data_IF_092666453881
#
_entry.id   IF_092666453881
#
_cell.length_a   1.000
_cell.length_b   1.000
_cell.length_c   1.000
_cell.angle_alpha   90.00
_cell.angle_beta   90.00
_cell.angle_gamma   90.00
#
_symmetry.space_group_name_H-M   'P 1'
#
loop_
_entity.id
_entity.type
_entity.pdbx_description
1 polymer ?
#
# COMPACT_ATOMS: atom_id res chain seq x y z
N UNK A 1 19.11 2.75 -5.11
CA UNK A 1 18.86 2.19 -6.69
C UNK A 1 17.57 2.14 -7.12
N UNK A 2 17.50 3.48 -8.54
CA UNK A 2 15.94 3.24 -9.26
C UNK A 2 16.38 2.47 -10.21
N UNK A 3 15.76 1.17 -10.21
CA UNK A 3 15.81 -0.03 -11.06
C UNK A 3 14.94 0.68 -11.73
N UNK A 4 14.91 1.77 -12.40
CA UNK A 4 14.07 2.00 -13.56
C UNK A 4 15.23 2.83 -14.70
N UNK A 5 15.07 1.79 -16.02
CA UNK A 5 15.59 2.18 -17.27
C UNK A 5 15.02 3.59 -18.05
N UNK A 6 15.29 4.86 -17.01
CA UNK A 6 14.66 5.46 -18.17
C UNK A 6 15.36 5.67 -19.67
N UNK A 7 14.21 5.71 -20.37
CA UNK A 7 14.55 6.57 -21.99
C UNK A 7 15.85 7.90 -21.46
N UNK A 8 16.97 8.11 -22.53
CA UNK A 8 17.64 9.35 -22.03
C UNK A 8 16.76 10.50 -22.04
N UNK A 9 15.49 10.74 -23.05
CA UNK A 9 14.40 11.92 -22.95
C UNK A 9 13.62 11.63 -21.57
N UNK A 10 13.15 10.91 -21.07
CA UNK A 10 12.93 10.87 -19.77
C UNK A 10 13.30 11.39 -18.33
N UNK A 11 14.70 10.76 -18.79
CA UNK A 11 15.82 11.32 -17.96
C UNK A 11 16.03 12.71 -17.83
N UNK A 12 15.95 13.00 -18.86
CA UNK A 12 16.86 14.87 -18.95
C UNK A 12 15.27 15.40 -18.79
N UNK A 13 14.05 15.37 -18.83
CA UNK A 13 12.77 15.49 -18.54
C UNK A 13 12.56 15.64 -17.29
N UNK A 14 13.33 14.91 -16.26
CA UNK A 14 12.95 14.86 -15.04
C UNK A 14 13.94 15.40 -14.38
N UNK A 15 14.99 15.50 -14.89
CA UNK A 15 16.08 16.26 -14.29
C UNK A 15 15.84 17.88 -14.93
N UNK A 16 15.44 18.21 -15.90
CA UNK A 16 14.94 19.50 -16.07
C UNK A 16 13.64 20.10 -14.92
N UNK A 17 13.05 19.05 -14.46
CA UNK A 17 11.87 19.18 -13.72
C UNK A 17 12.16 19.69 -12.41
N UNK A 18 13.26 18.92 -11.77
CA UNK A 18 13.36 18.36 -10.50
C UNK A 18 14.16 19.77 -9.62
N UNK A 19 13.74 21.23 -10.05
CA UNK A 19 14.15 22.40 -9.57
C UNK A 19 15.91 22.28 -8.61
N UNK A 20 16.78 21.08 -9.02
CA UNK A 20 17.70 21.00 -8.73
C UNK A 20 18.33 19.91 -7.72
N UNK A 21 17.58 19.62 -7.10
CA UNK A 21 17.89 18.52 -6.48
C UNK A 21 18.80 17.04 -7.27
N UNK A 22 18.83 16.96 -8.22
CA UNK A 22 19.28 16.00 -8.58
C UNK A 22 20.81 16.52 -8.97
N UNK A 23 21.33 17.65 -8.80
CA UNK A 23 22.51 18.33 -9.08
C UNK A 23 22.96 18.29 -10.59
N UNK A 24 22.06 18.65 -11.47
CA UNK A 24 22.23 18.66 -13.44
C UNK A 24 22.82 17.14 -13.78
N UNK A 25 22.94 16.56 -14.94
CA UNK A 25 23.73 15.74 -15.63
C UNK A 25 24.69 15.16 -14.60
N UNK A 26 24.98 15.31 -13.61
CA UNK A 26 25.92 14.74 -12.39
C UNK A 26 25.44 13.61 -12.01
N UNK A 27 24.59 13.46 -11.85
CA UNK A 27 24.02 12.70 -11.34
C UNK A 27 23.87 11.27 -11.92
N UNK A 28 23.47 11.64 -13.13
CA UNK A 28 23.38 9.95 -14.35
C UNK A 28 24.60 9.92 -14.64
N UNK A 29 25.88 10.47 -14.17
CA UNK A 29 27.31 9.92 -14.64
C UNK A 29 27.92 9.95 -13.28
N UNK A 30 27.63 9.98 -12.48
CA UNK A 30 28.31 8.98 -10.72
C UNK A 30 27.90 8.56 -10.15
N UNK A 31 28.45 7.51 -9.86
CA UNK A 31 27.83 6.52 -8.75
C UNK A 31 27.77 6.95 -7.35
N UNK A 32 26.59 7.45 -7.06
CA UNK A 32 25.94 7.60 -5.49
C UNK A 32 25.98 6.67 -4.47
N UNK A 33 26.81 6.24 -3.42
CA UNK A 33 26.79 5.23 -2.87
C UNK A 33 25.24 5.30 -1.73
N UNK A 34 25.49 6.43 -1.55
CA UNK A 34 23.85 6.87 -0.90
C UNK A 34 22.72 7.08 -1.01
N UNK A 35 21.56 6.49 -0.71
CA UNK A 35 20.34 6.67 -1.52
C UNK A 35 20.01 8.02 -1.56
N UNK A 36 19.63 8.65 -2.52
CA UNK A 36 18.75 9.92 -2.28
C UNK A 36 17.53 9.97 -2.12
N UNK A 37 16.47 10.61 -1.61
CA UNK A 37 15.28 10.86 -1.50
C UNK A 37 14.17 11.65 -2.01
N UNK A 38 13.86 11.36 -3.33
CA UNK A 38 12.54 12.27 -3.94
C UNK A 38 11.05 11.57 -3.96
N UNK A 39 10.20 12.25 -2.91
CA UNK A 39 9.55 11.75 -2.61
C UNK A 39 8.41 11.33 -3.88
N UNK A 40 8.47 12.51 -4.46
CA UNK A 40 7.97 12.90 -6.26
C UNK A 40 7.70 12.22 -6.50
N UNK A 41 9.62 11.62 -7.46
CA UNK A 41 9.77 10.55 -8.11
C UNK A 41 8.93 9.43 -7.77
N UNK A 42 9.49 8.96 -6.08
CA UNK A 42 8.92 7.80 -5.75
C UNK A 42 7.70 7.76 -5.47
N UNK A 43 6.34 8.66 -5.73
CA UNK A 43 5.13 8.37 -6.11
C UNK A 43 4.54 8.09 -7.05
N UNK A 44 5.62 8.93 -8.23
CA UNK A 44 5.11 8.74 -9.93
C UNK A 44 5.90 7.32 -10.02
N UNK A 45 7.04 6.34 -10.09
CA UNK A 45 7.51 5.05 -9.80
C UNK A 45 6.45 3.88 -8.99
N UNK A 46 6.20 4.13 -8.63
CA UNK A 46 4.83 3.81 -7.52
C UNK A 46 3.66 3.87 -8.41
N UNK A 47 2.91 4.55 -8.64
CA UNK A 47 1.81 4.62 -9.74
C UNK A 47 1.62 3.99 -11.73
N UNK A 48 3.21 4.39 -12.00
CA UNK A 48 3.48 3.85 -13.00
C UNK A 48 3.69 2.26 -13.36
N UNK A 49 4.47 1.95 -12.18
CA UNK A 49 4.77 0.50 -12.24
C UNK A 49 3.76 -0.30 -11.81
N UNK A 50 2.33 0.53 -10.76
CA UNK A 50 0.96 -0.21 -11.07
C UNK A 50 0.42 -0.42 -12.00
N UNK A 51 0.55 0.97 -12.90
CA UNK A 51 -0.38 0.40 -13.95
C UNK A 51 -0.01 -0.36 -15.29
N UNK A 52 1.04 -0.41 -14.97
CA UNK A 52 1.69 -1.27 -16.16
C UNK A 52 1.72 -2.74 -15.70
N UNK A 53 1.50 -3.15 -13.73
CA UNK A 53 1.68 -4.30 -13.84
C UNK A 53 -0.49 -4.67 -14.20
N UNK A 54 -1.20 -3.70 -13.69
CA UNK A 54 -2.34 -3.89 -14.15
C UNK A 54 -2.89 -4.30 -15.64
N UNK A 55 -2.28 -3.43 -16.25
CA UNK A 55 -1.81 -3.57 -17.54
C UNK A 55 -1.97 -5.03 -17.90
N UNK A 56 -0.42 -5.40 -17.88
CA UNK A 56 -0.16 -6.94 -18.05
C UNK A 56 -0.98 -7.81 -17.38
N UNK A 57 -1.50 -7.65 -16.39
CA UNK A 57 -3.15 -8.70 -16.15
C UNK A 57 -3.75 -8.62 -16.42
N UNK A 58 -4.30 -7.59 -16.93
CA UNK A 58 -5.48 -7.56 -17.93
C UNK A 58 -5.18 -7.91 -19.02
N UNK A 59 -4.07 -8.26 -19.46
CA UNK A 59 -3.97 -9.11 -20.97
C UNK A 59 -4.48 -10.86 -20.57
N UNK A 60 -3.50 -11.11 -19.32
CA UNK A 60 -3.79 -12.47 -19.12
C UNK A 60 -5.15 -12.97 -18.17
N UNK A 61 -5.84 -12.08 -17.52
CA UNK A 61 -7.01 -12.42 -17.57
C UNK A 61 -7.98 -11.97 -17.65
N UNK A 62 -9.70 -11.83 -18.65
CA UNK A 62 -10.34 -10.24 -18.78
C UNK A 62 -11.66 -10.37 -17.97
N UNK A 63 -10.64 -9.27 -16.28
CA UNK A 63 -11.36 -8.75 -15.77
C UNK A 63 -11.66 -7.40 -15.74
N UNK A 64 -12.38 -6.80 -15.01
CA UNK A 64 -12.56 -5.49 -14.88
C UNK A 64 -11.82 -5.47 -12.81
N UNK A 65 -10.66 -4.78 -12.84
CA UNK A 65 -10.58 -5.06 -11.33
C UNK A 65 -11.60 -4.34 -10.46
N UNK A 66 -12.11 -3.11 -10.85
CA UNK A 66 -13.08 -2.02 -9.86
C UNK A 66 -15.03 -3.28 -10.06
N UNK A 67 -15.10 -3.84 -11.05
CA UNK A 67 -16.13 -4.14 -10.81
C UNK A 67 -16.44 -5.85 -10.28
N UNK A 68 -15.08 -6.79 -10.50
CA UNK A 68 -15.00 -8.19 -10.45
C UNK A 68 -14.46 -8.67 -9.16
N UNK A 69 -13.20 -7.92 -8.49
CA UNK A 69 -12.63 -8.29 -7.32
C UNK A 69 -13.44 -7.38 -6.24
N UNK A 70 -13.68 -8.22 -5.03
CA UNK A 70 -14.81 -7.99 -4.09
C UNK A 70 -14.23 -7.34 -3.11
N UNK A 71 -12.89 -7.58 -2.76
CA UNK A 71 -11.68 -6.99 -2.14
C UNK A 71 -10.38 -6.58 -2.89
N UNK A 72 -9.72 -5.22 -2.53
CA UNK A 72 -8.47 -5.18 -3.21
C UNK A 72 -7.28 -4.30 -2.28
N UNK A 73 -6.69 -5.48 -2.29
CA UNK A 73 -5.29 -5.26 -1.57
C UNK A 73 -4.20 -4.60 -1.46
N UNK A 74 -3.88 -2.76 -1.43
CA UNK A 74 -2.43 -2.79 -2.03
C UNK A 74 -1.60 -2.54 -1.06
N UNK A 75 -0.01 -2.19 -1.78
CA UNK A 75 0.90 -2.53 -0.98
C UNK A 75 0.85 -0.63 -0.79
N UNK A 76 0.32 -0.73 1.05
CA UNK A 76 0.64 1.03 1.22
C UNK A 76 1.87 1.48 1.66
N UNK A 77 2.16 2.40 1.40
CA UNK A 77 3.63 3.06 2.32
C UNK A 77 3.50 4.09 3.34
N UNK A 78 1.97 4.06 2.76
CA UNK A 78 1.21 4.65 4.22
C UNK A 78 -0.44 4.70 3.95
N UNK A 79 -1.10 4.44 5.09
CA UNK A 79 -2.65 3.61 5.32
C UNK A 79 -3.50 4.66 4.30
N UNK A 80 -3.45 5.33 3.43
CA UNK A 80 -4.74 5.60 2.76
C UNK A 80 -3.90 6.00 1.12
N UNK A 81 -2.81 5.53 0.67
CA UNK A 81 -2.17 5.85 -0.85
C UNK A 81 -2.88 4.75 -1.96
N UNK A 82 -3.67 3.51 -1.60
CA UNK A 82 -4.63 2.79 -1.81
C UNK A 82 -5.37 3.50 -2.63
N UNK A 83 -6.30 3.98 -1.66
CA UNK A 83 -7.86 4.45 -2.03
C UNK A 83 -7.11 6.39 -3.30
N UNK A 84 -5.91 7.25 -2.70
CA UNK A 84 -5.83 7.87 -3.70
C UNK A 84 -5.66 7.86 -5.26
N UNK A 85 -5.19 6.94 -5.57
CA UNK A 85 -4.20 6.37 -6.41
C UNK A 85 -5.18 5.84 -7.19
N UNK A 86 -6.02 4.67 -6.53
CA UNK A 86 -7.43 3.94 -7.56
C UNK A 86 -8.59 4.79 -7.72
N UNK A 87 -8.59 5.82 -7.19
CA UNK A 87 -9.82 6.86 -8.01
C UNK A 87 -9.41 7.31 -9.16
N UNK A 88 -8.41 7.27 -10.31
CA UNK A 88 -8.01 7.37 -11.44
C UNK A 88 -8.36 5.74 -11.63
N UNK A 89 -7.57 5.09 -11.56
CA UNK A 89 -7.63 3.87 -12.23
C UNK A 89 -9.08 3.13 -12.17
N UNK A 90 -10.03 3.69 -10.97
CA UNK A 90 -11.70 3.29 -10.84
C UNK A 90 -12.05 4.48 -12.22
N UNK A 91 -12.00 5.32 -12.25
CA UNK A 91 -12.44 6.25 -13.37
C UNK A 91 -11.73 6.13 -14.52
N UNK A 92 -10.75 5.38 -14.98
CA UNK A 92 -10.48 4.35 -16.35
C UNK A 92 -11.05 2.98 -16.32
N UNK A 93 -11.12 2.65 -15.60
CA UNK A 93 -11.92 1.04 -15.59
C UNK A 93 -13.70 1.58 -15.88
N UNK A 94 -14.44 2.50 -15.07
CA UNK A 94 -15.66 3.15 -16.02
C UNK A 94 -15.51 3.32 -17.07
N UNK A 95 -14.61 4.38 -17.56
CA UNK A 95 -14.65 4.97 -19.10
C UNK A 95 -14.79 3.13 -19.71
N UNK A 96 -13.48 2.54 -19.73
CA UNK A 96 -13.38 1.17 -20.81
C UNK A 96 -15.08 0.43 -20.29
N UNK A 97 -15.39 0.63 -19.22
CA UNK A 97 -16.48 -0.60 -19.25
C UNK A 97 -17.86 0.44 -19.52
N UNK A 98 -18.06 1.31 -20.20
CA UNK A 98 -19.02 2.32 -20.58
C UNK A 98 -19.86 2.43 -19.59
N UNK A 99 -19.48 2.52 -18.74
CA UNK A 99 -19.87 2.98 -17.47
C UNK A 99 -19.43 4.64 -16.87
N UNK A 100 -19.03 5.17 -17.93
CA UNK A 100 -18.95 6.73 -17.70
C UNK A 100 -20.25 7.51 -17.82
N UNK A 101 -21.21 7.35 -18.65
CA UNK A 101 -22.73 7.87 -17.89
C UNK A 101 -23.22 8.38 -16.64
N UNK A 102 -22.38 6.80 -16.10
CA UNK A 102 -23.24 6.87 -14.18
C UNK A 102 -22.03 8.14 -13.49
N UNK A 103 -20.90 8.21 -13.47
CA UNK A 103 -19.73 9.06 -13.29
C UNK A 103 -20.41 10.48 -13.26
N UNK A 104 -20.66 10.81 -14.70
CA UNK A 104 -21.59 12.33 -15.15
C UNK A 104 -22.71 12.34 -14.00
N UNK A 105 -23.41 11.54 -14.00
CA UNK A 105 -24.74 11.84 -13.65
C UNK A 105 -24.42 12.08 -11.99
N UNK A 106 -23.03 11.39 -11.36
CA UNK A 106 -22.89 11.93 -10.40
C UNK A 106 -22.16 12.72 -10.02
N UNK A 107 -21.55 13.43 -10.91
CA UNK A 107 -20.73 14.86 -10.97
C UNK A 107 -21.81 15.93 -11.06
N UNK A 108 -22.70 15.60 -12.50
CA UNK A 108 -23.36 16.90 -13.09
C UNK A 108 -22.59 17.21 -14.15
N UNK A 109 -21.62 16.90 -14.24
CA UNK A 109 -20.32 17.38 -15.37
C UNK A 109 -19.13 16.29 -16.04
N UNK A 110 -18.94 16.28 -16.87
CA UNK A 110 -18.01 15.58 -17.14
C UNK A 110 -16.43 16.21 -17.40
N UNK A 111 -15.32 14.99 -17.15
CA UNK A 111 -14.27 15.58 -16.62
C UNK A 111 -13.49 16.34 -17.72
N UNK A 112 -12.89 17.99 -16.87
CA UNK A 112 -12.34 18.86 -17.64
C UNK A 112 -11.49 18.69 -18.78
N UNK A 113 -10.87 18.82 -19.68
CA UNK A 113 -10.28 18.69 -20.52
C UNK A 113 -8.45 19.49 -19.87
N UNK A 114 -8.77 20.79 -19.11
CA UNK A 114 -7.60 21.35 -18.20
C UNK A 114 -7.14 20.23 -17.29
N UNK A 115 -6.06 20.50 -17.19
CA UNK A 115 -5.34 19.33 -16.39
C UNK A 115 -5.42 19.77 -14.79
N UNK A 116 -5.57 21.56 -14.46
CA UNK A 116 -5.99 21.58 -12.92
C UNK A 116 -6.86 21.43 -12.66
N UNK A 117 -8.14 21.72 -13.16
CA UNK A 117 -9.66 21.42 -13.39
C UNK A 117 -9.72 19.64 -13.07
N UNK A 118 -9.21 18.68 -13.97
CA UNK A 118 -9.46 17.52 -13.97
C UNK A 118 -9.10 17.52 -13.30
N UNK A 119 -7.96 17.93 -12.21
CA UNK A 119 -7.50 17.30 -11.03
C UNK A 119 -7.92 17.69 -9.65
N UNK A 120 -8.71 18.92 -9.42
CA UNK A 120 -10.14 19.28 -7.95
C UNK A 120 -10.93 18.21 -8.96
N UNK A 121 -11.61 17.71 -10.14
CA UNK A 121 -12.82 17.40 -10.45
C UNK A 121 -12.45 15.97 -10.06
N UNK A 122 -11.33 14.82 -10.19
CA UNK A 122 -11.27 13.97 -9.40
C UNK A 122 -10.67 13.91 -7.86
N UNK A 123 -10.36 14.95 -7.39
CA UNK A 123 -10.07 14.90 -6.38
C UNK A 123 -12.06 15.52 -5.66
N UNK A 124 -13.01 15.98 -6.13
CA UNK A 124 -14.58 16.01 -5.97
C UNK A 124 -14.74 14.33 -5.66
N UNK A 125 -14.82 13.98 -7.19
CA UNK A 125 -15.27 12.89 -7.24
C UNK A 125 -15.18 11.37 -6.08
N UNK A 126 -13.72 11.79 -5.81
CA UNK A 126 -13.10 11.09 -4.43
C UNK A 126 -14.09 11.14 -3.71
N UNK A 127 -14.99 12.15 -2.87
CA UNK A 127 -15.44 12.39 -2.30
C UNK A 127 -17.37 11.99 -2.11
N UNK A 128 -17.10 11.84 -3.08
CA UNK A 128 -18.99 11.08 -3.73
C UNK A 128 -18.91 9.77 -3.10
N UNK A 129 -19.72 9.47 -2.64
CA UNK A 129 -21.01 8.59 -2.15
C UNK A 129 -20.52 6.77 -2.82
N UNK A 130 -20.60 7.76 -4.03
CA UNK A 130 -20.69 6.45 -5.23
C UNK A 130 -18.86 5.82 -5.18
N UNK A 131 -17.92 6.80 -4.81
CA UNK A 131 -16.59 6.33 -4.73
C UNK A 131 -16.23 5.66 -3.31
N UNK A 132 -16.65 6.54 -2.50
CA UNK A 132 -16.54 6.21 -0.81
C UNK A 132 -16.95 4.72 -0.62
N UNK A 133 -18.37 4.46 -1.22
CA UNK A 133 -18.74 3.36 -1.30
C UNK A 133 -18.21 2.05 -1.70
N UNK A 134 -17.25 2.46 -3.09
CA UNK A 134 -16.62 1.29 -3.46
C UNK A 134 -14.97 1.40 -2.50
N UNK A 135 -14.67 2.29 -1.98
CA UNK A 135 -13.51 2.36 -1.29
C UNK A 135 -13.75 1.17 0.12
N UNK A 136 -15.04 1.88 1.13
CA UNK A 136 -15.78 0.94 2.29
C UNK A 136 -15.73 -0.31 1.69
N UNK A 137 -16.34 -0.49 0.51
CA UNK A 137 -16.86 -2.33 0.71
C UNK A 137 -15.49 -3.08 -0.04
N UNK A 138 -14.39 -2.62 -1.06
CA UNK A 138 -13.46 -3.10 -1.47
C UNK A 138 -11.88 -2.79 -0.80
N UNK A 139 -11.87 -1.90 -0.35
CA UNK A 139 -10.08 -1.23 -0.05
C UNK A 139 -10.47 -1.31 1.41
N UNK A 140 -11.20 -0.69 2.58
CA UNK A 140 -11.01 0.16 3.42
C UNK A 140 -11.11 -1.01 4.15
N UNK A 141 -11.63 -2.32 4.57
CA UNK A 141 -11.00 -3.24 5.62
C UNK A 141 -9.33 -3.87 5.42
N UNK A 142 -8.47 -3.89 4.18
CA UNK A 142 -7.44 -4.07 4.10
C UNK A 142 -6.63 -2.79 4.87
N UNK A 143 -7.00 -1.68 4.50
CA UNK A 143 -6.66 -0.31 5.22
C UNK A 143 -6.22 -0.05 6.78
N UNK A 144 -7.47 -0.69 7.40
CA UNK A 144 -7.81 -0.80 8.74
C UNK A 144 -6.28 -1.07 9.79
N UNK A 145 -6.18 -2.42 9.35
CA UNK A 145 -4.92 -2.25 10.43
C UNK A 145 -3.96 -1.57 9.95
N UNK A 146 -3.47 -1.43 8.75
CA UNK A 146 -2.14 -0.17 8.48
C UNK A 146 -2.53 0.77 8.76
N UNK A 147 -3.70 1.47 9.25
CA UNK A 147 -3.94 2.59 9.47
C UNK A 147 -3.79 2.68 11.25
N UNK A 148 -3.67 1.97 11.93
CA UNK A 148 -2.75 1.09 13.07
C UNK A 148 -1.44 1.28 13.83
N UNK A 149 -1.20 0.47 12.71
CA UNK A 149 0.50 -0.27 12.86
C UNK A 149 1.30 1.00 11.46
N UNK A 150 1.03 1.70 10.84
CA UNK A 150 2.17 2.37 9.87
C UNK A 150 2.51 1.43 8.82
N UNK A 151 3.66 1.91 8.33
CA UNK A 151 4.57 1.41 7.07
C UNK A 151 4.77 0.00 7.65
N UNK A 152 4.67 -1.29 6.60
CA UNK A 152 5.12 -2.27 6.91
C UNK A 152 6.18 -3.14 5.68
N UNK A 153 6.09 -1.84 5.02
CA UNK A 153 7.44 -2.19 3.68
C UNK A 153 6.24 -3.46 3.22
N UNK A 154 6.89 -4.65 2.66
CA UNK A 154 6.29 -5.82 1.79
C UNK A 154 5.37 -6.79 2.69
N UNK A 155 5.44 -6.63 4.48
CA UNK A 155 4.67 -7.22 4.37
C UNK A 155 3.00 -6.62 4.29
N UNK A 156 2.74 -5.23 4.31
CA UNK A 156 1.76 -4.27 4.13
C UNK A 156 0.58 -5.32 3.17
N UNK A 157 1.02 -5.87 2.31
CA UNK A 157 0.14 -6.94 1.47
C UNK A 157 -0.45 -7.94 2.42
N UNK A 158 0.26 -8.76 3.06
CA UNK A 158 0.49 -9.67 3.99
C UNK A 158 -0.77 -9.15 5.32
N UNK A 159 -0.59 -8.50 5.87
CA UNK A 159 -0.95 -7.53 6.82
C UNK A 159 -2.58 -7.04 6.08
N UNK A 160 -2.64 -6.49 5.05
CA UNK A 160 -4.59 -6.05 3.99
C UNK A 160 -5.13 -7.42 4.34
N UNK A 161 -4.21 -8.44 3.86
CA UNK A 161 -4.98 -9.71 3.79
C UNK A 161 -5.64 -10.10 5.47
N UNK A 162 -4.89 -10.14 6.39
CA UNK A 162 -5.69 -10.59 7.97
C UNK A 162 -5.95 -9.99 7.99
N UNK A 163 -5.87 -8.45 7.74
CA UNK A 163 -7.12 -7.23 8.00
C UNK A 163 -8.39 -7.34 7.52
N UNK A 164 -8.50 -7.72 6.44
CA UNK A 164 -9.86 -7.77 5.49
C UNK A 164 -10.68 -9.10 5.66
N UNK A 165 -9.59 -10.29 6.49
CA UNK A 165 -10.34 -11.19 6.96
C UNK A 165 -10.90 -11.04 8.54
N UNK A 166 -9.80 -10.49 8.84
CA UNK A 166 -10.81 -10.08 10.36
C UNK A 166 -11.32 -9.32 10.41
N UNK A 167 -11.35 -8.23 10.07
CA UNK A 167 -12.51 -7.22 9.47
C UNK A 167 -14.25 -7.84 8.96
N UNK A 168 -13.91 -8.66 8.17
CA UNK A 168 -15.21 -9.62 7.79
C UNK A 168 -15.70 -10.60 8.78
N UNK A 169 -14.57 -11.36 9.76
CA UNK A 169 -15.35 -11.71 11.05
C UNK A 169 -15.64 -10.69 11.58
N UNK A 170 -15.36 -9.70 12.83
CA UNK A 170 -15.78 -8.64 13.25
C UNK A 170 -17.29 -8.18 12.93
N UNK A 171 -17.31 -8.34 11.79
CA UNK A 171 -18.94 -7.78 11.22
C UNK A 171 -19.71 -8.81 10.81
N UNK A 172 -19.43 -10.36 10.97
CA UNK A 172 -20.13 -11.03 10.80
C UNK A 172 -20.38 -11.40 9.20
N UNK A 173 -19.63 -10.97 8.14
CA UNK A 173 -19.63 -11.25 7.09
C UNK A 173 -19.24 -12.24 6.08
N UNK A 174 -19.90 -13.05 5.63
CA UNK A 174 -19.17 -14.68 4.88
C UNK A 174 -18.56 -13.66 3.74
N UNK A 175 -17.04 -13.87 3.27
CA UNK A 175 -16.69 -13.78 2.41
C UNK A 175 -15.77 -14.73 1.69
N UNK A 176 -16.56 -15.85 2.05
CA UNK A 176 -16.43 -17.40 0.76
C UNK A 176 -16.47 -17.09 -0.28
N UNK A 177 -15.30 -17.64 -1.47
CA UNK A 177 -15.93 -17.48 -2.52
C UNK A 177 -15.62 -15.89 -3.39
N UNK A 178 -15.09 -14.71 -2.58
CA UNK A 178 -15.03 -13.71 -2.47
C UNK A 178 -14.03 -13.54 -3.51
N UNK A 179 -13.50 -12.56 -4.20
CA UNK A 179 -12.18 -12.73 -5.05
C UNK A 179 -11.31 -11.84 -5.14
N UNK A 180 -10.45 -11.63 -4.35
CA UNK A 180 -9.61 -10.80 -3.62
C UNK A 180 -8.47 -10.18 -4.78
N UNK A 181 -8.23 -8.97 -5.01
CA UNK A 181 -7.02 -8.56 -5.82
C UNK A 181 -6.02 -8.23 -5.32
N UNK A 182 -4.97 -8.13 -5.80
CA UNK A 182 -3.95 -8.01 -4.70
C UNK A 182 -2.50 -7.02 -5.57
N UNK A 183 -2.33 -5.74 -5.47
CA UNK A 183 -1.51 -5.04 -6.00
C UNK A 183 -0.34 -4.21 -4.78
N UNK A 184 0.63 -5.50 -5.39
CA UNK A 184 2.04 -5.39 -4.81
C UNK A 184 2.98 -4.21 -5.13
N UNK A 185 3.69 -3.82 -4.14
CA UNK A 185 4.80 -2.49 -4.73
C UNK A 185 6.49 -2.91 -4.17
N UNK A 186 7.60 -2.79 -4.66
CA UNK A 186 8.30 -2.70 -4.03
C UNK A 186 9.64 -1.91 -4.41
N UNK A 187 10.50 -1.25 -3.91
CA UNK A 187 11.35 0.16 -3.96
C UNK A 187 12.45 -1.07 -4.67
N UNK A 188 12.82 -0.07 -5.66
CA UNK A 188 13.62 -0.27 -6.99
C UNK A 188 12.87 -0.83 -8.33
N UNK A 189 12.00 -0.17 -8.15
CA UNK A 189 10.66 0.15 -8.73
C UNK A 189 9.77 -1.40 -9.44
N UNK A 190 9.87 -2.48 -8.90
CA UNK A 190 8.77 -3.37 -9.02
C UNK A 190 7.23 -3.49 -8.40
N UNK A 191 6.19 -3.74 -9.48
CA UNK A 191 5.21 -3.96 -8.94
C UNK A 191 4.36 -5.35 -9.35
N UNK A 192 3.69 -6.35 -8.67
CA UNK A 192 2.46 -7.24 -9.21
C UNK A 192 1.38 -7.45 -9.06
N UNK A 193 0.56 -7.72 -10.05
CA UNK A 193 -0.63 -8.17 -9.72
C UNK A 193 -1.24 -9.67 -9.49
N UNK A 194 -2.33 -9.66 -8.78
CA UNK A 194 -2.33 -11.34 -9.15
C UNK A 194 -3.92 -11.29 -7.96
N UNK A 195 -4.88 -12.62 -8.29
CA UNK A 195 -6.15 -12.26 -7.08
C UNK A 195 -6.29 -13.91 -6.90
N UNK A 196 -6.84 -14.15 -6.11
CA UNK A 196 -7.11 -15.33 -5.22
C UNK A 196 -8.33 -15.42 -4.87
N UNK A 197 -9.17 -16.30 -4.53
CA UNK A 197 -10.48 -16.93 -4.07
C UNK A 197 -10.24 -17.12 -2.80
N UNK A 198 -11.55 -16.63 -1.71
CA UNK A 198 -11.55 -16.80 -0.26
C UNK A 198 -11.83 -18.06 -0.60
N UNK A 199 -11.06 -19.23 0.28
CA UNK A 199 -11.20 -20.54 0.35
C UNK A 199 -12.32 -20.73 1.63
N UNK A 200 -13.33 -21.91 1.70
CA UNK A 200 -13.43 -22.60 2.72
C UNK A 200 -12.88 -22.62 4.40
N UNK A 201 -13.12 -22.45 5.16
CA UNK A 201 -12.31 -22.20 6.78
C UNK A 201 -11.44 -21.00 6.68
N UNK A 202 -12.04 -19.60 5.89
CA UNK A 202 -11.00 -18.45 5.98
C UNK A 202 -10.95 -17.84 7.45
N UNK A 203 -12.38 -17.78 8.06
CA UNK A 203 -12.11 -17.68 9.11
C UNK A 203 -11.60 -17.90 10.59
N UNK A 204 -11.00 -19.16 10.20
CA UNK A 204 -9.59 -19.99 11.07
C UNK A 204 -8.69 -18.59 11.14
N UNK A 205 -7.91 -18.03 9.71
CA UNK A 205 -7.26 -17.21 10.14
C UNK A 205 -7.66 -15.96 10.86
N UNK A 206 -9.31 -15.62 11.22
CA UNK A 206 -9.55 -14.40 11.45
C UNK A 206 -9.47 -14.44 13.15
N UNK A 207 -9.14 -16.01 13.77
CA UNK A 207 -9.04 -16.15 14.89
C UNK A 207 -7.60 -15.51 15.58
N UNK A 208 -7.11 -14.87 14.94
CA UNK A 208 -5.51 -13.78 15.32
C UNK A 208 -5.95 -12.81 15.96
N UNK A 209 -7.60 -12.72 16.10
CA UNK A 209 -7.54 -11.02 17.31
C UNK A 209 -7.18 -10.05 17.19
N UNK A 210 -6.66 -9.94 15.73
CA UNK A 210 -5.51 -8.46 15.26
C UNK A 210 -5.98 -7.34 16.00
N UNK A 211 -7.62 -6.67 15.83
CA UNK A 211 -8.07 -5.69 16.15
C UNK A 211 -8.32 -5.73 17.43
N UNK A 212 -8.55 -6.51 18.52
CA UNK A 212 -8.67 -6.30 20.03
C UNK A 212 -6.96 -6.24 20.35
N UNK A 213 -6.03 -7.04 19.62
CA UNK A 213 -4.70 -6.64 20.03
C UNK A 213 -4.15 -5.50 20.10
N UNK A 214 -4.71 -5.00 18.46
CA UNK A 214 -4.15 -3.26 18.30
C UNK A 214 -4.86 -2.51 19.26
N UNK A 215 -5.75 -2.21 19.90
CA UNK A 215 -6.95 -1.57 20.62
C UNK A 215 -5.90 -2.22 21.68
N UNK A 216 -5.74 -3.26 22.52
CA UNK A 216 -5.26 -3.45 23.88
C UNK A 216 -3.58 -3.16 23.94
N UNK A 217 -3.00 -2.26 23.44
CA UNK A 217 -1.42 -1.32 23.01
C UNK A 217 -1.25 -1.06 24.00
N UNK A 218 -0.56 -1.18 25.05
CA UNK A 218 0.23 -0.32 26.07
C UNK A 218 0.67 0.75 25.42
N UNK A 219 0.51 2.35 25.47
CA UNK A 219 0.45 3.39 25.67
C UNK A 219 1.54 3.75 26.17
N UNK A 220 2.91 4.54 25.68
CA UNK A 220 3.71 4.95 26.45
C UNK A 220 3.92 5.95 25.89
N UNK A 221 4.84 7.17 26.55
CA UNK A 221 4.74 8.47 26.58
C UNK A 221 6.29 8.54 25.48
N UNK A 222 6.23 9.85 24.76
CA UNK A 222 7.18 9.93 24.13
C UNK A 222 8.92 10.09 24.27
N UNK A 223 8.97 10.32 25.72
CA UNK A 223 9.96 10.15 26.44
C UNK A 223 10.22 8.52 27.10
N UNK A 224 9.43 7.70 26.94
CA UNK A 224 9.48 6.82 27.05
C UNK A 224 10.32 5.78 25.75
N UNK A 225 9.61 6.31 24.75
CA UNK A 225 9.66 6.13 23.14
C UNK A 225 11.17 6.12 23.05
N UNK A 226 11.48 7.74 23.21
CA UNK A 226 13.07 8.26 22.91
C UNK A 226 13.91 7.58 23.73
N UNK A 227 13.99 7.28 25.09
CA UNK A 227 14.51 6.17 26.38
C UNK A 227 14.93 5.25 25.60
N UNK A 228 13.60 4.99 24.89
CA UNK A 228 14.12 2.80 24.55
C UNK A 228 14.84 3.04 22.82
N UNK A 229 14.74 4.14 22.21
CA UNK A 229 15.27 4.46 21.13
C UNK A 229 16.77 4.56 21.20
N UNK A 230 16.74 5.32 22.13
CA UNK A 230 18.52 5.48 22.36
C UNK A 230 19.18 4.51 23.39
N UNK A 231 18.26 3.41 23.64
CA UNK A 231 19.22 2.08 24.37
C UNK A 231 19.47 2.64 25.73
N UNK A 232 18.30 3.24 26.51
CA UNK A 232 18.44 3.97 27.38
C UNK A 232 17.38 3.15 28.78
N UNK A 233 17.36 2.32 28.10
CA UNK A 233 15.72 1.52 29.42
C UNK A 233 16.36 -0.01 28.44
N UNK A 234 16.87 -0.82 29.76
CA UNK A 234 17.55 -2.16 29.22
C UNK A 234 16.07 -3.12 29.60
N UNK A 235 14.84 -2.52 30.14
CA UNK A 235 13.48 -3.84 30.52
C UNK A 235 12.17 -3.34 29.55
N UNK A 236 11.85 -4.30 28.87
CA UNK A 236 11.00 -4.40 28.55
C UNK A 236 9.42 -3.52 29.33
N UNK A 237 8.75 -2.75 28.62
CA UNK A 237 7.54 -2.11 29.40
C UNK A 237 6.48 -2.79 30.07
N UNK A 238 6.22 -3.68 29.16
CA UNK A 238 5.57 -5.28 29.24
C UNK A 238 5.89 -6.55 29.04
N UNK A 239 6.39 -7.26 30.10
CA UNK A 239 6.96 -8.37 29.63
C UNK A 239 6.22 -9.46 29.23
N UNK A 240 7.07 -9.61 27.93
CA UNK A 240 6.40 -11.19 26.75
C UNK A 240 5.66 -12.21 28.42
N UNK A 241 4.73 -12.79 28.84
CA UNK A 241 4.45 -13.43 29.48
C UNK A 241 4.58 -14.95 28.74
N UNK A 242 4.24 -15.48 27.47
CA UNK A 242 4.05 -16.36 26.59
C UNK A 242 4.28 -16.32 25.13
N UNK A 243 5.03 -16.68 24.68
CA UNK A 243 5.24 -17.03 22.98
C UNK A 243 6.79 -16.57 23.03
N UNK A 244 7.06 -16.53 21.94
CA UNK A 244 9.36 -16.31 21.46
C UNK A 244 9.37 -15.03 22.15
N UNK A 245 10.50 -15.17 23.10
CA UNK A 245 10.88 -14.46 23.79
C UNK A 245 12.50 -14.22 23.73
N UNK A 246 12.90 -12.85 23.02
CA UNK A 246 14.81 -12.92 23.07
C UNK A 246 15.07 -12.71 24.12
N UNK A 247 16.29 -14.20 23.98
CA UNK A 247 16.63 -14.32 25.14
C UNK A 247 18.47 -14.03 24.90
N UNK A 248 18.89 -13.50 24.09
CA UNK A 248 20.23 -13.05 23.86
C UNK A 248 20.89 -13.66 22.56
N UNK A 249 22.24 -12.96 22.46
CA UNK A 249 23.05 -13.56 20.91
C UNK A 249 24.24 -14.00 21.65
N UNK A 250 24.04 -15.03 20.52
CA UNK A 250 24.79 -16.39 20.82
C UNK A 250 26.65 -15.30 19.92
N UNK A 251 27.38 -15.78 21.30
CA UNK A 251 28.74 -15.05 20.92
C UNK A 251 29.84 -15.82 20.57
N UNK A 252 29.65 -17.13 20.19
CA UNK A 252 30.47 -18.34 19.73
C UNK A 252 30.99 -17.71 18.43
N UNK A 253 32.62 -17.62 17.98
CA UNK A 253 32.85 -17.28 16.58
C UNK A 253 32.39 -17.70 15.66
N UNK A 254 31.59 -18.30 15.41
CA UNK A 254 31.03 -19.09 14.28
C UNK A 254 29.23 -18.69 14.16
N UNK A 255 28.71 -17.95 15.25
CA UNK A 255 27.56 -18.25 15.27
C UNK A 255 27.13 -16.88 15.41
N UNK A 256 27.65 -15.43 15.19
CA UNK A 256 27.31 -14.04 15.40
C UNK A 256 25.80 -13.42 14.79
N UNK A 257 25.05 -14.12 14.25
CA UNK A 257 24.50 -13.99 13.90
C UNK A 257 22.63 -14.51 13.55
N UNK A 258 22.92 -15.85 14.94
CA UNK A 258 21.84 -16.33 15.74
C UNK A 258 21.48 -15.63 16.71
N UNK A 259 19.81 -15.13 16.95
CA UNK A 259 20.01 -15.18 17.77
C UNK A 259 18.70 -16.38 18.53
N UNK A 260 18.47 -16.23 19.73
CA UNK A 260 18.15 -17.43 20.99
C UNK A 260 16.84 -16.45 20.69
N UNK A 261 15.80 -17.47 20.72
CA UNK A 261 14.47 -17.38 21.05
C UNK A 261 13.91 -17.95 22.19
#
# INVERSE_FOLDING_TARGET
LLGVELSDEEAQEKLAGSNGFWGGNTMLRSYVEEPVFDGQYSNFAYVSRIKEALANFGTMVNINPALDWDKVIVHLPYAFQGRRMLVNFYLDWMKINNKWNEVIQVMGSDMPADKAEAKEWVRAFSKRDYYRSYVARALAPAERASSLIGNMYTASIFMGLISTLCDAADKGQNIEGNTIGFIGYGSGSKAKVFQGIVEKNWNKVAQLDLFNTLENRTAVSFETYENWHNERLDSAITPNKKGFVFTGLRTEENQEFYRDY
#
